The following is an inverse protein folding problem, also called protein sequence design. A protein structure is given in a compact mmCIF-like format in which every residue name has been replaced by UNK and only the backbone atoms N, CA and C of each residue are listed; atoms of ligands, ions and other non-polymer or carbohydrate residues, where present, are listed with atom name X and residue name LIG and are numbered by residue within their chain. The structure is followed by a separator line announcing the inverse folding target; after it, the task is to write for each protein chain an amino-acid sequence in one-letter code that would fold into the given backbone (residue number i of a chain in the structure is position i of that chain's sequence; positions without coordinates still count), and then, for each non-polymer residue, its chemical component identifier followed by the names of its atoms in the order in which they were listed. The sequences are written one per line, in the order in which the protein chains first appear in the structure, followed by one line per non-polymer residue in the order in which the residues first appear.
data_IF_344460763738
#
_entry.id   IF_344460763738
#
_cell.length_a   1.000
_cell.length_b   1.000
_cell.length_c   1.000
_cell.angle_alpha   90.00
_cell.angle_beta   90.00
_cell.angle_gamma   90.00
#
_symmetry.space_group_name_H-M   'P 1'
#
loop_
_entity.id
_entity.type
_entity.pdbx_description
1 polymer ?
#
# COMPACT_ATOMS: atom_id res chain seq x y z
N UNK A 1 -18.86 -9.81 7.58
CA UNK A 1 -18.08 -10.62 6.78
C UNK A 1 -17.33 -10.05 6.19
N UNK A 2 -16.43 -9.36 6.41
CA UNK A 2 -15.58 -8.34 5.80
C UNK A 2 -13.73 -8.56 6.54
N UNK A 3 -13.78 -10.20 6.94
CA UNK A 3 -12.30 -9.94 7.32
C UNK A 3 -11.32 -11.08 6.72
N UNK A 4 -11.60 -11.21 5.35
CA UNK A 4 -10.88 -12.11 4.91
C UNK A 4 -10.06 -10.84 3.80
N UNK A 5 -9.17 -11.11 3.81
CA UNK A 5 -7.87 -10.41 2.74
C UNK A 5 -7.10 -11.71 1.81
N UNK A 6 -7.30 -11.29 0.82
CA UNK A 6 -6.44 -11.99 -0.71
C UNK A 6 -5.41 -11.81 -0.78
N UNK A 7 -4.42 -12.91 -0.93
CA UNK A 7 -2.95 -12.90 -1.06
C UNK A 7 -2.57 -13.21 -2.36
N UNK A 8 -1.97 -12.26 -3.45
CA UNK A 8 -2.00 -12.59 -4.75
C UNK A 8 -0.94 -13.62 -5.11
N UNK A 9 -0.58 -14.47 -5.82
CA UNK A 9 1.01 -15.17 -6.30
C UNK A 9 1.55 -14.08 -7.10
N UNK A 10 1.05 -13.26 -8.01
CA UNK A 10 1.64 -12.23 -8.85
C UNK A 10 0.67 -11.19 -7.64
N UNK A 11 1.92 -10.11 -7.89
CA UNK A 11 1.90 -9.16 -6.64
C UNK A 11 0.75 -8.29 -7.20
N UNK A 12 0.30 -8.15 -8.21
CA UNK A 12 -1.06 -6.97 -8.22
C UNK A 12 -0.75 -5.61 -8.14
N UNK A 13 0.84 -5.25 -7.97
CA UNK A 13 1.28 -4.42 -7.52
C UNK A 13 1.24 -3.10 -8.92
N UNK A 14 0.76 -1.80 -8.30
CA UNK A 14 1.04 -0.69 -9.63
C UNK A 14 2.56 -0.61 -9.35
N UNK A 15 2.95 -1.02 -10.22
CA UNK A 15 4.70 -0.52 -10.67
C UNK A 15 5.33 0.39 -10.58
N UNK A 16 4.00 1.59 -11.56
CA UNK A 16 4.56 2.62 -10.88
C UNK A 16 3.74 4.12 -10.33
N UNK A 17 3.17 3.15 -8.87
CA UNK A 17 3.17 3.70 -7.64
C UNK A 17 4.30 3.61 -6.90
N UNK A 18 3.97 4.11 -6.04
CA UNK A 18 4.82 4.10 -4.61
C UNK A 18 4.47 3.33 -3.81
N UNK A 19 5.26 2.93 -2.74
CA UNK A 19 4.90 1.74 -1.79
C UNK A 19 3.89 1.88 -0.88
N UNK A 20 4.09 3.70 -0.35
CA UNK A 20 3.08 4.10 0.18
C UNK A 20 1.62 3.99 -0.59
N UNK A 21 1.48 4.69 -1.62
CA UNK A 21 0.03 4.41 -2.49
C UNK A 21 -0.01 3.09 -2.68
N UNK A 22 0.50 2.21 -3.22
CA UNK A 22 -0.04 0.75 -3.36
C UNK A 22 -0.75 0.17 -1.64
N UNK A 23 -0.28 0.78 -0.71
CA UNK A 23 -0.26 0.46 1.07
C UNK A 23 -1.99 0.79 1.03
N UNK A 24 -1.90 1.95 0.56
CA UNK A 24 -3.01 2.77 0.82
C UNK A 24 -3.98 2.49 -0.23
N UNK A 25 -3.96 2.15 -1.38
CA UNK A 25 -4.48 1.36 -2.47
C UNK A 25 -5.21 -0.03 -2.09
N UNK A 26 -4.91 -0.64 -0.87
CA UNK A 26 -5.35 -1.72 -0.26
C UNK A 26 -6.27 -1.03 0.31
N UNK A 27 -6.60 -0.19 0.64
CA UNK A 27 -7.41 0.55 2.11
C UNK A 27 -8.49 1.49 1.48
N UNK A 28 -8.17 1.41 0.07
CA UNK A 28 -9.38 1.90 -0.82
C UNK A 28 -10.63 1.19 -1.21
N UNK A 29 -10.93 0.13 -0.64
CA UNK A 29 -12.00 -0.37 -0.60
C UNK A 29 -13.02 -0.20 0.62
N UNK A 30 -12.86 1.19 1.88
CA UNK A 30 -13.01 1.40 2.67
C UNK A 30 -13.16 3.04 2.70
N UNK A 31 -12.08 3.47 1.88
CA UNK A 31 -12.61 5.08 1.62
C UNK A 31 -13.38 5.24 0.16
N UNK A 32 -14.62 6.50 0.01
CA UNK A 32 -15.27 6.47 -0.98
C UNK A 32 -14.27 7.16 -2.07
N UNK A 33 -14.82 6.61 -3.09
CA UNK A 33 -14.21 6.95 -4.74
C UNK A 33 -13.57 7.85 -4.73
N UNK A 34 -14.00 9.17 -4.43
CA UNK A 34 -13.95 10.37 -4.65
C UNK A 34 -12.68 10.97 -4.48
N UNK A 35 -12.27 10.81 -3.35
CA UNK A 35 -11.13 10.52 -2.35
C UNK A 35 -9.89 10.05 -2.81
N UNK A 36 -9.82 8.98 -2.92
CA UNK A 36 -8.90 7.95 -4.15
C UNK A 36 -8.73 9.09 -5.41
N UNK A 37 -9.54 9.22 -6.12
CA UNK A 37 -9.34 10.25 -7.30
C UNK A 37 -8.17 10.92 -6.98
N UNK A 38 -8.50 11.47 -6.04
CA UNK A 38 -7.34 12.85 -5.54
C UNK A 38 -6.35 12.81 -4.85
N UNK A 39 -6.19 11.43 -4.29
CA UNK A 39 -4.81 11.09 -3.93
C UNK A 39 -5.23 12.01 -1.98
N UNK A 40 -6.20 12.36 -2.21
CA UNK A 40 -6.54 12.51 -0.45
C UNK A 40 -6.90 12.07 1.05
N UNK A 41 -5.70 11.39 1.02
CA UNK A 41 -5.08 10.11 2.10
C UNK A 41 -5.84 10.85 3.63
N UNK A 42 -6.80 10.57 4.80
CA UNK A 42 -6.57 10.88 5.74
C UNK A 42 -5.52 11.10 6.24
N UNK A 43 -4.79 11.81 7.23
CA UNK A 43 -3.64 11.29 8.26
C UNK A 43 -3.86 9.94 9.22
N UNK A 44 -4.44 10.06 9.47
CA UNK A 44 -5.28 8.70 10.32
C UNK A 44 -4.61 7.64 9.41
N UNK A 45 -5.20 7.85 7.85
CA UNK A 45 -4.55 6.33 7.02
C UNK A 45 -3.44 6.57 6.62
N UNK A 46 -2.68 7.20 6.47
CA UNK A 46 -1.30 7.71 6.13
C UNK A 46 -0.36 6.86 7.69
N UNK A 47 -0.65 7.67 8.72
CA UNK A 47 0.09 7.05 9.83
C UNK A 47 -0.25 5.75 10.10
N UNK A 48 -1.38 4.96 9.69
CA UNK A 48 -1.44 3.69 9.71
C UNK A 48 -0.95 2.92 8.99
N UNK A 49 -0.96 3.44 7.55
CA UNK A 49 0.03 2.70 6.52
C UNK A 49 1.29 2.75 6.96
N UNK A 50 1.92 3.77 7.48
CA UNK A 50 3.34 3.96 7.76
C UNK A 50 3.57 2.88 9.04
N UNK A 51 2.92 2.57 9.72
CA UNK A 51 3.26 1.65 10.97
C UNK A 51 3.04 0.23 10.42
N UNK A 52 2.37 -0.19 9.39
CA UNK A 52 2.16 -1.38 8.65
C UNK A 52 3.26 -1.34 8.22
N UNK A 53 3.95 -0.75 7.25
CA UNK A 53 5.24 -0.57 7.03
C UNK A 53 6.34 -0.67 7.27
N UNK A 54 6.28 0.00 8.89
CA UNK A 54 7.11 -0.26 10.01
C UNK A 54 7.34 -1.75 10.40
N UNK A 55 6.22 -2.19 10.41
CA UNK A 55 6.16 -3.56 10.90
C UNK A 55 6.69 -5.02 10.07
N UNK A 56 6.39 -4.58 8.41
CA UNK A 56 7.16 -5.33 7.25
C UNK A 56 9.02 -4.89 7.01
N UNK A 57 9.08 -3.84 7.78
CA UNK A 57 10.50 -3.91 7.43
C UNK A 57 10.57 -2.90 6.23
N UNK A 58 9.90 -2.12 5.42
CA UNK A 58 9.62 -1.15 4.39
C UNK A 58 9.65 0.29 4.79
N UNK A 59 9.80 0.66 6.19
CA UNK A 59 9.99 2.42 6.60
C UNK A 59 10.83 3.01 5.36
N UNK A 60 12.10 2.72 5.10
CA UNK A 60 12.95 3.00 3.87
C UNK A 60 12.63 3.13 3.21
N UNK A 61 11.14 2.77 2.46
CA UNK A 61 11.23 2.36 0.93
C UNK A 61 9.77 3.06 0.82
N UNK A 62 9.43 3.48 1.70
CA UNK A 62 7.46 4.33 1.27
C UNK A 62 7.57 4.78 0.03
N UNK A 63 8.35 5.81 -0.22
CA UNK A 63 8.59 6.54 -1.42
C UNK A 63 9.57 5.89 -2.64
N UNK A 64 10.06 4.94 -2.43
CA UNK A 64 10.18 3.68 -3.71
C UNK A 64 9.06 3.40 -4.19
N UNK A 65 9.10 3.62 -5.70
CA UNK A 65 8.50 2.80 -6.79
C UNK A 65 8.28 1.36 -6.39
N UNK A 66 7.24 0.76 -6.65
CA UNK A 66 7.05 -0.48 -6.74
C UNK A 66 7.60 -1.47 -7.58
N UNK A 67 7.98 -1.16 -8.49
CA UNK A 67 9.34 -1.60 -9.78
C UNK A 67 10.58 -1.90 -9.09
N UNK A 68 11.05 -0.76 -8.00
CA UNK A 68 12.17 -0.50 -7.74
C UNK A 68 12.80 -1.77 -6.77
N UNK A 69 11.50 -2.50 -6.38
CA UNK A 69 11.71 -3.06 -5.19
C UNK A 69 11.71 -4.77 -5.81
N UNK A 70 12.77 -5.43 -4.72
CA UNK A 70 13.20 -6.46 -4.99
C UNK A 70 11.93 -7.85 -4.84
N UNK A 71 11.94 -8.89 -5.53
CA UNK A 71 11.03 -10.08 -5.49
C UNK A 71 10.48 -10.02 -3.95
N UNK A 72 11.04 -10.14 -3.12
CA UNK A 72 10.64 -10.64 -1.60
C UNK A 72 10.55 -9.35 -0.54
N UNK A 73 11.09 -8.06 -1.15
CA UNK A 73 10.20 -6.35 -1.03
C UNK A 73 9.16 -6.42 -1.46
N UNK A 74 8.30 -6.73 -2.79
CA UNK A 74 7.48 -6.93 -3.30
C UNK A 74 5.99 -7.50 -2.40
N UNK A 75 6.92 -8.76 -2.04
CA UNK A 75 6.07 -9.66 -1.56
C UNK A 75 5.34 -9.14 0.11
N UNK A 76 5.93 -8.06 0.41
CA UNK A 76 5.78 -7.91 1.90
C UNK A 76 4.72 -5.86 1.63
N UNK A 77 4.87 -5.75 0.69
CA UNK A 77 4.24 -4.55 0.40
C UNK A 77 2.48 -4.93 0.04
#
# INVERSE_FOLDING_TARGET
RRDIGMIFQEFNLIDRMSVMDNVLAGRLGYTGNLRTLFRMFPRKDIDHALHLLDRVGLSDHVDKRADELSGGQRQRV
#
